data_IF_468327795128
#
_entry.id   IF_468327795128
#
_cell.length_a   1.000
_cell.length_b   1.000
_cell.length_c   1.000
_cell.angle_alpha   90.00
_cell.angle_beta   90.00
_cell.angle_gamma   90.00
#
_symmetry.space_group_name_H-M   'P 1'
#
loop_
_entity.id
_entity.type
_entity.pdbx_description
1 polymer ?
#
# COMPACT_ATOMS: atom_id res chain seq x y z
N UNK A 1 -11.19 -6.32 -10.93
CA UNK A 1 -9.61 -5.86 -10.46
C UNK A 1 -8.62 -6.84 -10.03
N UNK A 2 -7.44 -6.87 -9.96
CA UNK A 2 -7.25 -8.13 -8.71
C UNK A 2 -6.55 -6.61 -7.70
N UNK A 3 -6.52 -7.40 -6.28
CA UNK A 3 -5.93 -6.42 -5.32
C UNK A 3 -4.59 -8.01 -4.71
N UNK A 4 -3.45 -7.29 -4.75
CA UNK A 4 -2.66 -8.56 -3.60
C UNK A 4 -2.36 -7.67 -2.54
N UNK A 5 -2.37 -8.65 -1.41
CA UNK A 5 -2.27 -8.73 -0.46
C UNK A 5 -0.82 -7.90 0.56
N UNK A 6 -0.87 -7.11 1.12
CA UNK A 6 0.74 -7.08 2.07
C UNK A 6 2.07 -6.25 1.41
N UNK A 7 1.69 -5.49 0.81
CA UNK A 7 2.17 -5.20 -0.21
C UNK A 7 2.87 -5.34 -1.51
N UNK A 8 1.88 -6.09 -2.13
CA UNK A 8 1.90 -7.20 -3.50
C UNK A 8 2.47 -8.80 -2.81
N UNK A 9 3.00 -8.54 -1.38
CA UNK A 9 3.26 -10.18 -0.74
C UNK A 9 4.19 -9.80 0.12
N UNK A 10 3.78 -10.50 0.72
CA UNK A 10 4.62 -10.81 2.54
C UNK A 10 6.06 -11.40 2.08
N UNK A 11 6.14 -10.42 2.78
CA UNK A 11 8.34 -10.98 2.60
C UNK A 11 9.09 -11.05 0.92
N UNK A 12 7.99 -10.55 0.17
CA UNK A 12 8.42 -10.84 -1.00
C UNK A 12 8.74 -9.61 -2.21
N UNK A 13 9.52 -8.25 -1.09
CA UNK A 13 9.62 -7.36 -1.91
C UNK A 13 10.02 -6.73 -3.15
N UNK A 14 11.20 -7.87 -3.19
CA UNK A 14 12.01 -7.63 -4.56
C UNK A 14 11.38 -8.29 -5.76
N UNK A 15 10.52 -9.42 -5.40
CA UNK A 15 9.64 -10.08 -6.16
C UNK A 15 8.34 -9.13 -6.88
N UNK A 16 8.22 -8.47 -5.69
CA UNK A 16 6.94 -7.56 -5.86
C UNK A 16 7.69 -6.31 -6.68
N UNK A 17 8.78 -5.54 -6.23
CA UNK A 17 9.27 -4.60 -7.36
C UNK A 17 9.39 -5.17 -8.54
N UNK A 18 10.08 -6.36 -9.01
CA UNK A 18 10.53 -6.54 -10.06
C UNK A 18 9.10 -6.99 -11.21
N UNK A 19 8.53 -7.51 -10.59
CA UNK A 19 7.26 -8.45 -11.20
C UNK A 19 5.89 -7.26 -11.62
N UNK A 20 5.41 -6.97 -10.48
CA UNK A 20 4.20 -6.58 -9.69
C UNK A 20 4.00 -4.78 -9.58
N UNK A 21 5.07 -4.12 -9.52
CA UNK A 21 5.36 -2.43 -10.01
C UNK A 21 5.12 -1.95 -11.24
N UNK A 22 4.56 -0.88 -11.41
CA UNK A 22 3.76 -0.67 -12.60
C UNK A 22 2.87 -1.54 -13.34
N UNK A 23 2.43 -2.54 -13.23
CA UNK A 23 0.84 -3.21 -13.03
C UNK A 23 -0.22 -2.61 -13.13
N UNK A 24 -1.58 -2.52 -13.45
CA UNK A 24 -2.50 -2.06 -13.39
C UNK A 24 -3.04 -2.67 -12.06
N UNK A 25 -2.94 -3.92 -11.09
CA UNK A 25 -2.93 -4.60 -10.08
C UNK A 25 -3.41 -3.24 -9.11
N UNK A 26 -4.05 -3.67 -7.43
CA UNK A 26 -3.91 -2.76 -6.47
C UNK A 26 -3.10 -3.56 -5.52
N UNK A 27 -2.36 -2.60 -4.72
CA UNK A 27 -1.75 -3.56 -3.18
C UNK A 27 -2.30 -2.83 -2.30
N UNK A 28 -2.65 -3.62 -0.93
CA UNK A 28 -3.09 -3.11 0.18
C UNK A 28 -1.39 -2.97 1.02
N UNK A 29 -1.70 -2.21 1.55
CA UNK A 29 -0.84 -1.65 2.37
C UNK A 29 -0.27 -2.28 4.04
N UNK A 30 -1.21 -3.53 4.05
CA UNK A 30 -1.33 -4.34 6.10
C UNK A 30 -0.29 -4.88 6.08
N UNK A 31 0.04 -5.06 6.77
CA UNK A 31 0.42 -6.11 7.81
C UNK A 31 2.44 -6.10 6.36
N UNK A 32 2.96 -5.62 6.16
CA UNK A 32 3.81 -5.82 5.03
C UNK A 32 5.33 -4.65 5.30
N UNK A 33 4.93 -3.62 5.76
CA UNK A 33 5.93 -2.50 6.12
C UNK A 33 5.90 -2.58 7.57
N UNK A 34 7.20 -2.98 7.90
CA UNK A 34 7.53 -3.26 9.42
C UNK A 34 7.72 -4.79 9.33
N UNK A 35 7.80 -5.76 8.23
CA UNK A 35 8.40 -6.71 8.00
C UNK A 35 9.61 -6.66 6.99
N UNK A 36 9.09 -5.93 6.00
CA UNK A 36 9.86 -5.52 4.81
C UNK A 36 10.63 -4.00 5.05
N UNK A 37 11.59 -3.86 4.76
CA UNK A 37 12.35 -2.52 5.35
C UNK A 37 11.64 -1.47 4.37
N UNK A 38 11.57 -0.32 5.11
CA UNK A 38 11.42 1.27 4.49
C UNK A 38 11.88 1.41 3.44
N UNK A 39 13.21 1.23 3.16
CA UNK A 39 13.82 1.23 1.36
C UNK A 39 13.14 0.50 0.29
N UNK A 40 12.50 -0.75 0.29
CA UNK A 40 11.50 -1.45 -0.04
C UNK A 40 10.06 -0.78 0.17
N UNK A 41 9.71 -0.33 0.62
CA UNK A 41 8.34 -0.11 0.56
C UNK A 41 8.32 1.78 -0.09
N UNK A 42 9.40 2.73 0.10
CA UNK A 42 9.85 3.58 -0.85
C UNK A 42 10.07 3.52 -2.22
N UNK A 43 10.52 1.92 -2.67
CA UNK A 43 10.91 1.50 -3.64
C UNK A 43 9.54 1.26 -4.36
N UNK A 44 8.72 0.86 -3.68
CA UNK A 44 7.28 0.05 -4.28
C UNK A 44 6.44 1.38 -4.43
N UNK A 45 6.47 2.66 -3.44
CA UNK A 45 5.79 3.79 -3.86
C UNK A 45 6.07 4.21 -5.24
N UNK A 46 7.56 4.56 -5.42
CA UNK A 46 8.21 5.02 -6.42
C UNK A 46 7.86 4.36 -7.85
N UNK A 47 7.78 3.21 -8.19
CA UNK A 47 7.69 2.60 -9.08
C UNK A 47 6.31 2.14 -9.45
N UNK A 48 5.17 1.86 -8.53
CA UNK A 48 3.86 1.64 -8.60
C UNK A 48 3.27 3.12 -8.61
N UNK A 49 3.10 3.67 -7.65
CA UNK A 49 2.83 4.70 -7.80
C UNK A 49 1.39 4.48 -6.52
N UNK A 50 1.31 5.50 -5.37
CA UNK A 50 0.23 5.74 -4.34
C UNK A 50 -0.84 5.79 -5.17
N UNK A 51 -1.27 5.77 -6.41
CA UNK A 51 -2.85 5.80 -7.22
C UNK A 51 -3.13 4.11 -7.47
N UNK A 52 -2.75 3.22 -7.17
CA UNK A 52 -2.98 1.53 -6.80
C UNK A 52 -2.65 1.10 -5.62
N UNK A 53 -2.32 1.62 -4.60
CA UNK A 53 -2.34 1.53 -2.87
C UNK A 53 -3.42 1.25 -1.99
N UNK A 54 -3.54 0.69 -1.13
CA UNK A 54 -4.92 0.64 -0.94
C UNK A 54 -4.73 0.85 0.84
N UNK A 55 -5.05 1.45 1.92
CA UNK A 55 -5.26 1.26 3.15
C UNK A 55 -5.67 -0.12 3.96
N UNK A 56 -5.16 -0.72 4.50
CA UNK A 56 -5.56 -1.91 5.13
C UNK A 56 -4.81 -2.06 6.83
N UNK A 57 -5.24 -2.89 7.26
CA UNK A 57 -4.54 -3.20 8.64
C UNK A 57 -4.31 -4.63 9.24
N UNK A 58 -4.63 -5.86 8.19
CA UNK A 58 -4.53 -7.13 8.50
C UNK A 58 -5.42 -7.66 10.06
N UNK A 59 -6.62 -6.92 10.63
CA UNK A 59 -6.70 -7.47 11.63
C UNK A 59 -7.31 -8.73 12.07
N UNK A 60 -6.53 -9.45 13.29
CA UNK A 60 -6.41 -8.59 14.16
C UNK A 60 -4.62 -8.63 14.34
N UNK A 61 -3.88 -8.76 13.19
CA UNK A 61 -2.42 -8.55 13.58
C UNK A 61 -2.11 -7.30 13.56
N UNK A 62 -2.22 -6.29 12.65
CA UNK A 62 -2.49 -5.15 13.06
C UNK A 62 -3.28 -4.37 13.44
N UNK A 63 -3.14 -2.99 14.24
CA UNK A 63 -4.36 -1.82 14.19
C UNK A 63 -4.20 -0.58 13.28
N UNK A 64 -5.26 0.04 12.88
CA UNK A 64 -4.91 1.37 12.24
C UNK A 64 -4.63 2.22 12.78
N UNK A 65 -3.76 2.45 13.88
CA UNK A 65 -3.42 3.26 14.66
C UNK A 65 -1.48 2.79 13.80
N UNK A 66 -1.37 1.48 14.14
CA UNK A 66 -0.11 0.96 13.62
C UNK A 66 -0.02 1.42 12.32
N UNK A 67 -0.68 0.92 11.46
CA UNK A 67 -0.17 0.94 10.00
C UNK A 67 0.12 2.56 9.43
N UNK A 68 -1.08 3.47 10.14
CA UNK A 68 -1.08 4.74 10.15
C UNK A 68 0.41 5.31 10.77
N UNK A 69 0.77 5.03 11.37
CA UNK A 69 1.85 6.05 12.07
C UNK A 69 2.87 4.83 11.31
N UNK A 70 3.28 4.12 10.96
CA UNK A 70 4.68 3.49 9.64
C UNK A 70 3.98 4.21 8.84
N UNK A 71 2.95 4.22 7.77
CA UNK A 71 2.72 5.44 6.69
C UNK A 71 3.37 6.75 6.78
N UNK A 72 3.31 7.50 7.83
CA UNK A 72 3.71 8.47 8.44
C UNK A 72 4.83 8.91 8.07
N UNK A 73 6.04 7.32 8.75
CA UNK A 73 7.10 7.43 8.09
C UNK A 73 7.77 7.50 6.71
N UNK A 74 6.71 7.15 5.97
CA UNK A 74 7.01 7.39 4.54
C UNK A 74 7.31 8.51 3.75
N UNK A 75 7.12 9.58 4.02
CA UNK A 75 7.24 11.08 3.59
C UNK A 75 6.31 11.38 2.71
N UNK A 76 5.09 10.70 2.87
CA UNK A 76 4.06 10.88 1.88
C UNK A 76 3.20 11.99 1.73
N UNK A 77 3.15 12.84 0.62
CA UNK A 77 1.91 14.63 0.40
C UNK A 77 0.74 14.23 0.93
N UNK A 78 0.11 14.66 1.29
CA UNK A 78 -1.55 14.68 2.06
C UNK A 78 -2.34 14.61 0.74
N UNK A 79 -1.98 14.95 -0.59
CA UNK A 79 -2.79 13.68 -1.39
C UNK A 79 -2.45 12.39 -1.49
N UNK A 80 -1.08 11.97 -1.98
CA UNK A 80 -0.72 10.78 -1.46
C UNK A 80 -1.44 9.81 -0.37
N UNK A 81 -1.13 10.40 1.01
CA UNK A 81 -2.01 10.00 1.86
C UNK A 81 -3.65 9.55 1.69
N UNK A 82 -4.21 10.73 1.16
CA UNK A 82 -5.74 10.64 0.76
C UNK A 82 -6.32 9.16 -0.31
N UNK A 83 -5.31 9.34 -1.21
CA UNK A 83 -5.47 8.54 -2.07
C UNK A 83 -5.46 7.08 -1.73
N UNK A 84 -4.50 6.76 -1.03
CA UNK A 84 -4.15 5.26 0.11
C UNK A 84 -5.09 5.02 1.19
N UNK A 85 -5.43 6.17 1.65
CA UNK A 85 -6.36 5.67 2.97
C UNK A 85 -7.99 5.92 2.22
N UNK A 86 -8.40 6.37 1.46
CA UNK A 86 -9.86 6.42 1.07
C UNK A 86 -9.99 6.03 -0.55
N UNK A 87 -9.29 7.30 -1.16
CA UNK A 87 -9.72 7.51 -2.80
C UNK A 87 -9.45 6.34 -3.42
N UNK A 88 -8.77 5.64 -3.15
CA UNK A 88 -8.72 4.66 -3.90
C UNK A 88 -9.59 3.24 -3.84
N UNK A 89 -9.65 3.12 -2.79
CA UNK A 89 -10.44 2.36 -3.03
C UNK A 89 -12.37 2.77 -2.80
N UNK A 90 -12.68 3.64 -2.86
CA UNK A 90 -14.11 4.75 -2.87
C UNK A 90 -14.05 4.47 -4.32
N UNK A 91 -12.90 4.75 -5.63
CA UNK A 91 -12.89 3.88 -6.87
C UNK A 91 -13.61 2.85 -6.86
N UNK A 92 -11.77 2.20 -6.55
CA UNK A 92 -12.37 0.56 -6.78
C UNK A 92 -13.55 -0.04 -6.28
N UNK A 93 -14.41 0.47 -5.68
CA UNK A 93 -15.40 -0.09 -4.92
C UNK A 93 -16.79 0.89 -5.37
N UNK A 94 -16.16 1.57 -6.86
CA UNK A 94 -17.60 2.84 -7.33
C UNK A 94 -18.43 3.66 -6.00
N UNK A 95 -17.57 4.34 -4.89
CA UNK A 95 -18.58 4.67 -4.17
C UNK A 95 -19.01 6.18 -4.17
N UNK A 96 -18.33 6.96 -5.64
CA UNK A 96 -18.77 8.41 -6.20
C UNK A 96 -18.74 9.30 -5.29
N UNK A 97 -17.15 8.98 -4.26
CA UNK A 97 -17.02 10.35 -3.29
C UNK A 97 -15.55 11.03 -4.50
#
# INVERSE_FOLDING_TARGET
PVVFAHWGGHSCGEEVIRTLCGTPAYFDVSYGYGVMARTTALEILDKHGPDKLLFGTDSPWHTPSMELSMQSTLGLSDEDKEKINYKNAAKLLDLGL
#
